data_IF_350985340841
#
_entry.id   IF_350985340841
#
_cell.length_a   1.000
_cell.length_b   1.000
_cell.length_c   1.000
_cell.angle_alpha   90.00
_cell.angle_beta   90.00
_cell.angle_gamma   90.00
#
_symmetry.space_group_name_H-M   'P 1'
#
loop_
_entity.id
_entity.type
_entity.pdbx_description
1 polymer ?
#
# COMPACT_ATOMS: atom_id res chain seq x y z
N UNK A 1 -19.98 4.54 -42.11
CA UNK A 1 -19.36 3.37 -40.26
C UNK A 1 -18.83 4.03 -39.53
N UNK A 2 -19.58 5.10 -38.86
CA UNK A 2 -19.22 5.56 -37.54
C UNK A 2 -18.20 4.95 -36.49
N UNK A 3 -17.38 4.77 -36.34
CA UNK A 3 -16.70 4.32 -35.14
C UNK A 3 -16.98 5.33 -33.81
N UNK A 4 -17.52 5.24 -32.90
CA UNK A 4 -17.86 5.90 -31.52
C UNK A 4 -16.59 5.33 -30.75
N UNK A 5 -15.19 6.20 -30.74
CA UNK A 5 -14.58 6.05 -29.44
C UNK A 5 -14.99 6.30 -28.36
N UNK A 6 -14.41 4.93 -27.65
CA UNK A 6 -14.86 5.46 -26.09
C UNK A 6 -14.04 5.80 -25.59
N UNK A 7 -13.98 7.47 -25.42
CA UNK A 7 -12.35 8.04 -24.44
C UNK A 7 -13.03 7.18 -22.88
N UNK A 8 -12.86 6.67 -22.52
CA UNK A 8 -12.76 6.09 -21.08
C UNK A 8 -12.24 7.60 -20.20
N UNK A 9 -12.97 8.53 -20.20
CA UNK A 9 -12.63 9.57 -18.98
C UNK A 9 -11.94 8.99 -17.76
N UNK A 10 -10.79 9.09 -17.33
CA UNK A 10 -10.44 8.21 -15.73
C UNK A 10 -11.13 9.74 -15.05
N UNK A 11 -12.26 9.26 -14.67
CA UNK A 11 -12.72 9.77 -13.77
C UNK A 11 -11.99 10.09 -11.79
N UNK A 12 -11.01 11.59 -11.98
CA UNK A 12 -10.62 11.97 -11.10
C UNK A 12 -11.59 11.73 -9.47
N UNK A 13 -11.60 11.37 -8.79
CA UNK A 13 -12.64 11.66 -7.32
C UNK A 13 -11.70 12.78 -6.82
N UNK A 14 -12.31 14.00 -6.68
CA UNK A 14 -11.63 15.12 -5.84
C UNK A 14 -11.57 14.83 -4.68
N UNK A 15 -13.11 14.35 -4.14
CA UNK A 15 -13.00 14.92 -2.47
C UNK A 15 -12.63 13.94 -1.78
N UNK A 16 -12.01 12.86 -1.76
CA UNK A 16 -10.79 12.15 -0.99
C UNK A 16 -10.09 12.86 -0.06
N UNK A 17 -10.52 12.37 1.00
CA UNK A 17 -9.28 12.90 2.42
C UNK A 17 -8.76 12.04 2.60
N UNK A 18 -7.33 12.15 3.07
CA UNK A 18 -6.60 11.30 3.37
C UNK A 18 -5.30 11.68 4.35
N UNK A 19 -5.57 10.96 5.29
CA UNK A 19 -5.33 11.06 7.08
C UNK A 19 -4.80 10.30 7.43
N UNK A 20 -4.00 10.00 8.91
CA UNK A 20 -3.58 8.71 9.66
C UNK A 20 -4.88 8.27 10.22
N UNK A 21 -4.65 6.81 10.03
CA UNK A 21 -5.36 5.98 10.72
C UNK A 21 -5.74 5.83 12.56
N UNK A 22 -6.71 5.58 12.92
CA UNK A 22 -7.39 5.98 14.06
C UNK A 22 -7.63 4.30 14.59
N UNK A 23 -7.81 4.27 16.07
CA UNK A 23 -8.51 2.91 16.43
C UNK A 23 -9.74 2.76 15.51
N UNK A 24 -10.84 3.42 15.71
CA UNK A 24 -12.23 3.86 14.97
C UNK A 24 -12.48 3.05 13.43
N UNK A 25 -10.79 3.15 12.83
CA UNK A 25 -11.16 2.57 11.68
C UNK A 25 -10.56 1.24 11.20
N UNK A 26 -10.20 0.17 12.66
CA UNK A 26 -9.95 -0.75 12.66
C UNK A 26 -11.30 -1.81 11.77
N UNK A 27 -12.86 -1.73 12.16
CA UNK A 27 -13.48 -2.59 11.29
C UNK A 27 -13.69 -2.52 9.72
N UNK A 28 -13.13 -1.12 8.88
CA UNK A 28 -12.84 -0.87 7.89
C UNK A 28 -11.62 -1.26 7.50
N UNK A 29 -10.04 -1.35 7.95
CA UNK A 29 -9.40 -1.81 7.54
C UNK A 29 -9.21 -3.23 7.43
N UNK A 30 -10.03 -3.62 8.39
CA UNK A 30 -9.98 -5.46 8.71
C UNK A 30 -10.32 -6.21 7.33
N UNK A 31 -11.53 -4.72 6.51
CA UNK A 31 -12.01 -5.51 5.28
C UNK A 31 -11.67 -5.63 4.14
N UNK A 32 -10.50 -4.58 3.94
CA UNK A 32 -9.50 -4.41 2.99
C UNK A 32 -8.06 -5.22 3.04
N UNK A 33 -8.02 -5.57 4.65
CA UNK A 33 -7.20 -6.56 4.87
C UNK A 33 -7.57 -7.94 4.42
N UNK A 34 -8.57 -8.69 4.51
CA UNK A 34 -8.86 -9.53 3.97
C UNK A 34 -9.21 -9.63 2.36
N UNK A 35 -9.26 -8.32 1.72
CA UNK A 35 -9.19 -8.40 0.06
C UNK A 35 -7.59 -8.41 -0.46
N UNK A 36 -6.90 -7.86 0.13
CA UNK A 36 -5.44 -7.61 0.08
C UNK A 36 -4.75 -9.39 -0.19
N UNK A 37 -4.98 -9.73 1.44
CA UNK A 37 -4.64 -11.31 1.59
C UNK A 37 -5.20 -12.18 0.74
N UNK A 38 -6.26 -11.79 0.45
CA UNK A 38 -6.65 -12.96 -1.05
C UNK A 38 -6.06 -12.59 -1.97
N UNK A 39 -5.55 -11.56 -2.67
CA UNK A 39 -4.96 -11.15 -3.69
C UNK A 39 -3.37 -12.24 -3.53
N UNK A 40 -2.71 -11.95 -3.00
CA UNK A 40 -1.54 -12.25 -2.29
C UNK A 40 -1.92 -13.91 -2.28
N UNK A 41 -2.27 -14.73 -1.79
CA UNK A 41 -2.55 -16.55 -1.42
C UNK A 41 -3.68 -16.78 -2.95
N UNK A 42 -3.79 -15.81 -3.94
CA UNK A 42 -4.28 -16.47 -5.23
C UNK A 42 -3.03 -16.24 -6.01
N UNK A 43 -2.34 -15.20 -5.80
CA UNK A 43 -1.07 -15.29 -6.43
C UNK A 43 0.36 -16.64 -5.95
N UNK A 44 0.48 -16.70 -4.55
CA UNK A 44 1.33 -17.50 -4.29
C UNK A 44 0.68 -18.37 -2.78
N UNK A 45 -0.03 -19.29 -3.45
CA UNK A 45 -0.73 -20.49 -2.33
C UNK A 45 -0.09 -21.34 -1.46
N UNK A 46 0.92 -21.23 -2.49
CA UNK A 46 2.07 -22.25 -1.53
C UNK A 46 2.59 -21.69 -0.57
N UNK A 47 2.54 -20.25 -0.16
CA UNK A 47 3.16 -19.46 0.92
C UNK A 47 1.99 -18.78 1.54
N UNK A 48 0.94 -18.30 0.88
CA UNK A 48 0.25 -17.38 2.03
C UNK A 48 -1.09 -18.27 2.14
N UNK A 49 -1.75 -18.29 3.09
CA UNK A 49 -2.82 -19.48 3.49
C UNK A 49 -4.34 -18.06 3.35
N UNK A 50 -4.68 -19.00 2.34
CA UNK A 50 -6.27 -18.88 2.27
C UNK A 50 -7.15 -18.19 3.46
N UNK A 51 -8.17 -17.42 2.86
CA UNK A 51 -8.92 -16.93 4.18
C UNK A 51 -8.70 -16.36 5.37
N UNK A 52 -7.34 -16.04 5.22
CA UNK A 52 -6.87 -15.15 6.43
C UNK A 52 -6.54 -14.09 6.58
N UNK A 53 -6.30 -13.05 7.55
CA UNK A 53 -5.73 -11.58 7.67
C UNK A 53 -4.33 -11.71 8.37
N UNK A 54 -3.60 -10.42 7.96
CA UNK A 54 -2.81 -10.86 8.50
C UNK A 54 -2.00 -10.61 9.82
N UNK A 55 -2.91 -9.69 10.33
CA UNK A 55 -3.06 -8.98 11.73
C UNK A 55 -4.37 -9.15 12.65
N UNK A 56 -4.39 -9.54 13.54
CA UNK A 56 -5.50 -9.47 14.92
C UNK A 56 -5.98 -7.71 15.16
N UNK A 57 -6.94 -7.40 15.59
CA UNK A 57 -7.14 -6.42 16.17
C UNK A 57 -6.07 -5.68 17.02
N UNK A 58 -5.80 -6.75 18.18
CA UNK A 58 -5.11 -6.21 18.77
C UNK A 58 -3.44 -5.57 18.37
N UNK A 59 -2.64 -6.39 17.44
CA UNK A 59 -1.87 -6.27 16.80
C UNK A 59 -1.98 -4.81 15.88
N UNK A 60 -3.49 -4.63 15.24
CA UNK A 60 -3.76 -3.31 14.61
C UNK A 60 -3.85 -2.17 15.39
N UNK A 61 -4.08 -2.07 16.57
CA UNK A 61 -4.48 -1.47 17.69
C UNK A 61 -2.86 -1.60 18.35
N UNK A 62 -1.86 -1.97 18.30
CA UNK A 62 -0.34 -1.69 18.61
C UNK A 62 -0.02 -0.48 17.16
N UNK A 63 0.06 -1.14 15.93
CA UNK A 63 0.38 -0.83 14.98
C UNK A 63 -0.08 0.59 14.81
N UNK A 64 -1.19 1.02 15.01
CA UNK A 64 -1.49 2.40 14.92
C UNK A 64 -1.34 3.67 15.92
N UNK A 65 -0.52 2.61 17.41
CA UNK A 65 -0.15 3.79 18.41
C UNK A 65 1.18 3.86 18.07
N UNK A 66 1.83 3.37 17.50
CA UNK A 66 3.20 3.27 16.83
C UNK A 66 3.40 4.35 15.73
N UNK A 67 4.22 5.45 15.95
CA UNK A 67 5.12 6.05 14.96
C UNK A 67 6.11 5.76 13.92
N UNK A 68 6.52 4.62 14.55
CA UNK A 68 7.44 4.01 13.52
C UNK A 68 6.71 2.80 12.66
N UNK A 69 5.62 2.56 13.15
CA UNK A 69 4.47 2.31 11.44
C UNK A 69 3.06 3.15 11.22
N UNK A 70 3.56 3.94 10.38
CA UNK A 70 2.24 4.80 10.36
C UNK A 70 1.25 4.38 9.21
N UNK A 71 0.16 4.22 9.66
CA UNK A 71 -0.97 3.91 8.44
C UNK A 71 -1.78 5.39 8.10
N UNK A 72 -2.19 5.19 6.81
CA UNK A 72 -2.89 5.92 6.46
C UNK A 72 -4.10 5.74 5.52
N UNK A 73 -5.35 6.35 5.71
CA UNK A 73 -6.42 5.96 5.08
C UNK A 73 -7.28 6.91 4.02
N UNK A 74 -7.38 6.34 2.95
CA UNK A 74 -7.80 7.37 1.91
C UNK A 74 -9.78 7.59 2.67
N UNK A 75 -10.43 8.38 2.53
CA UNK A 75 -11.98 8.44 3.05
C UNK A 75 -12.44 9.26 2.16
N UNK A 76 -13.88 8.94 2.11
CA UNK A 76 -15.03 9.98 1.28
C UNK A 76 -16.50 9.76 1.39
N UNK A 77 -16.95 10.35 2.01
CA UNK A 77 -18.61 10.43 2.61
C UNK A 77 -18.57 9.13 3.47
N UNK A 78 -17.33 9.14 4.69
CA UNK A 78 -17.04 8.27 5.79
C UNK A 78 -17.11 6.82 5.49
N UNK A 79 -16.69 6.64 4.00
CA UNK A 79 -16.74 5.45 3.44
C UNK A 79 -15.08 5.03 3.08
N UNK A 80 -14.24 4.31 4.00
CA UNK A 80 -12.70 4.25 3.21
C UNK A 80 -12.67 3.34 2.02
N UNK A 81 -11.69 4.54 1.40
CA UNK A 81 -11.10 4.04 -0.04
C UNK A 81 -10.27 2.97 -0.31
N UNK A 82 -9.16 2.89 0.94
CA UNK A 82 -8.07 2.46 1.05
C UNK A 82 -7.30 2.92 1.84
N UNK A 83 -6.07 2.46 2.06
CA UNK A 83 -4.68 2.42 2.94
C UNK A 83 -3.47 2.33 2.35
N UNK A 84 -2.60 2.82 3.56
CA UNK A 84 -1.37 2.63 3.37
C UNK A 84 -0.91 1.98 4.72
N UNK A 85 -0.29 0.94 4.87
CA UNK A 85 0.71 0.40 5.90
C UNK A 85 1.86 1.08 5.28
N UNK A 86 2.76 1.53 6.49
CA UNK A 86 4.54 1.73 6.44
C UNK A 86 4.98 1.55 7.63
N UNK A 87 6.03 1.40 7.28
CA UNK A 87 7.40 1.27 8.28
C UNK A 87 8.72 1.94 8.28
N UNK A 88 8.74 2.53 9.11
CA UNK A 88 9.99 3.35 9.62
C UNK A 88 11.34 1.91 9.81
N UNK A 89 12.21 2.72 8.70
CA UNK A 89 13.29 1.77 8.46
C UNK A 89 15.06 2.37 8.70
N UNK A 90 15.93 2.41 9.38
CA UNK A 90 16.72 2.64 9.98
C UNK A 90 17.89 1.73 10.41
N UNK A 91 19.13 1.64 9.43
CA UNK A 91 20.51 0.72 10.27
C UNK A 91 21.25 1.76 11.05
N UNK A 92 21.19 2.28 12.05
CA UNK A 92 21.57 3.04 13.21
C UNK A 92 22.97 2.18 13.96
N UNK A 93 24.53 2.79 13.53
CA UNK A 93 25.22 1.95 13.65
C UNK A 93 25.61 0.88 13.38
N UNK A 94 25.61 0.69 11.94
CA UNK A 94 25.57 -0.68 11.63
C UNK A 94 27.13 -0.52 10.71
N UNK A 95 27.47 -1.50 10.94
CA UNK A 95 29.12 -1.50 9.84
C UNK A 95 29.02 -2.06 8.82
N UNK A 96 27.91 -1.58 8.18
CA UNK A 96 28.00 -1.70 6.41
C UNK A 96 26.83 -1.04 5.67
N UNK A 97 25.81 -0.65 6.45
CA UNK A 97 24.49 0.49 6.16
C UNK A 97 24.91 1.51 6.61
N UNK A 98 24.46 2.22 5.77
CA UNK A 98 24.54 3.79 5.86
C UNK A 98 23.42 4.21 7.00
N UNK A 99 22.84 5.48 7.67
CA UNK A 99 21.90 5.59 8.61
C UNK A 99 20.56 6.21 8.16
N UNK A 100 20.46 6.28 6.68
CA UNK A 100 19.84 6.38 6.08
C UNK A 100 18.15 6.20 6.47
N UNK A 101 17.10 7.08 6.54
CA UNK A 101 15.91 6.61 6.80
C UNK A 101 14.94 6.51 5.67
N UNK A 102 14.88 5.35 5.61
CA UNK A 102 13.91 4.34 4.62
C UNK A 102 11.97 4.58 4.95
N UNK A 103 11.31 4.82 4.58
CA UNK A 103 9.89 4.15 4.67
C UNK A 103 9.84 3.47 3.65
N UNK A 104 9.51 2.11 4.54
CA UNK A 104 9.19 0.92 3.31
C UNK A 104 7.20 0.88 3.58
N UNK A 105 6.57 0.88 2.64
CA UNK A 105 5.46 0.39 2.81
C UNK A 105 5.02 -1.25 2.33
N UNK A 106 4.76 -1.22 3.65
CA UNK A 106 4.43 -2.71 3.61
C UNK A 106 3.05 -3.10 3.18
N UNK A 107 1.88 -2.53 3.18
CA UNK A 107 1.09 -3.04 2.34
C UNK A 107 0.05 -1.54 1.51
N UNK A 108 -0.32 -1.70 0.41
CA UNK A 108 -1.23 -0.71 -0.22
C UNK A 108 -2.76 -1.45 -0.68
N UNK A 109 -3.59 -0.45 -0.20
CA UNK A 109 -4.93 -1.26 -1.15
C UNK A 109 -5.34 -0.52 -1.16
N UNK A 110 -7.11 -0.58 -2.31
CA UNK A 110 -7.56 0.16 -2.45
C UNK A 110 -9.16 -0.58 -2.71
N UNK A 111 -9.83 -0.28 -2.37
CA UNK A 111 -11.21 -1.11 -2.26
C UNK A 111 -11.77 -1.59 -3.61
N UNK A 112 -11.68 -2.67 -4.07
CA UNK A 112 -12.27 -3.20 -5.36
C UNK A 112 -13.02 -2.43 -6.25
N UNK A 113 -14.44 -1.71 -5.64
CA UNK A 113 -15.10 -1.08 -5.84
C UNK A 113 -14.68 0.45 -5.74
N UNK A 114 -13.76 0.76 -5.44
CA UNK A 114 -13.35 2.22 -5.60
C UNK A 114 -12.08 1.82 -6.65
N UNK A 115 -11.43 1.51 -7.56
CA UNK A 115 -10.27 0.79 -8.43
C UNK A 115 -10.81 1.68 -9.23
N UNK A 116 -10.10 2.60 -10.42
CA UNK A 116 -10.21 2.94 -11.50
C UNK A 116 -10.37 4.52 -10.93
N UNK A 117 -10.88 4.83 -9.77
CA UNK A 117 -10.92 6.39 -8.75
C UNK A 117 -9.60 7.14 -8.77
N UNK A 118 -8.40 6.41 -9.00
CA UNK A 118 -7.26 7.18 -8.58
C UNK A 118 -6.76 7.09 -7.34
N UNK A 119 -7.53 6.20 -6.68
CA UNK A 119 -7.28 6.42 -4.84
C UNK A 119 -5.76 5.70 -4.26
N UNK A 120 -5.22 5.02 -5.33
CA UNK A 120 -3.98 4.63 -4.87
C UNK A 120 -3.18 5.39 -5.33
N UNK A 121 -3.06 6.22 -6.36
CA UNK A 121 -2.23 7.14 -6.64
C UNK A 121 -2.03 8.51 -5.76
N UNK A 122 -3.24 8.92 -4.78
CA UNK A 122 -3.39 9.69 -4.17
C UNK A 122 -3.00 9.38 -2.94
N UNK A 123 -2.87 7.84 -2.31
CA UNK A 123 -2.77 7.35 -1.38
C UNK A 123 -0.93 7.22 -1.19
N UNK A 124 -0.30 7.31 -2.33
CA UNK A 124 0.83 6.99 -2.28
C UNK A 124 1.53 8.67 -2.59
N UNK A 125 0.76 9.59 -3.02
CA UNK A 125 0.90 10.85 -3.28
C UNK A 125 1.28 10.95 -2.38
N UNK A 126 0.53 11.21 -1.44
CA UNK A 126 0.22 11.61 0.61
C UNK A 126 1.87 10.86 0.99
N UNK A 127 1.58 9.62 1.13
CA UNK A 127 2.76 8.81 1.35
C UNK A 127 4.17 9.32 0.97
N UNK A 128 4.67 9.59 -0.14
CA UNK A 128 5.37 10.46 -1.10
C UNK A 128 6.16 11.69 0.29
N UNK A 129 4.76 12.43 0.36
CA UNK A 129 4.74 14.04 0.87
C UNK A 129 4.75 13.75 2.33
N UNK A 130 4.48 12.95 2.84
CA UNK A 130 5.26 12.47 4.26
C UNK A 130 6.15 12.25 4.81
N UNK A 131 6.84 11.69 3.86
CA UNK A 131 8.15 10.68 3.87
C UNK A 131 9.14 11.83 3.24
N UNK A 132 8.50 12.76 2.42
CA UNK A 132 9.92 13.89 2.66
C UNK A 132 9.67 14.71 3.58
N UNK A 133 8.60 15.33 4.10
CA UNK A 133 8.15 16.09 5.67
C UNK A 133 9.09 15.46 6.22
N UNK A 134 8.87 14.29 6.94
CA UNK A 134 9.95 13.30 7.89
C UNK A 134 11.11 13.58 7.38
N UNK A 135 11.72 13.96 6.43
CA UNK A 135 13.21 13.44 5.97
C UNK A 135 13.83 12.25 5.44
N UNK A 136 12.77 11.20 5.30
CA UNK A 136 13.22 9.60 4.99
C UNK A 136 14.07 10.25 3.14
N UNK A 137 14.68 9.16 3.45
CA UNK A 137 16.22 9.58 1.97
C UNK A 137 14.97 8.68 0.59
N UNK A 138 14.55 7.92 1.08
CA UNK A 138 13.95 7.10 -0.13
C UNK A 138 12.06 6.31 0.53
N UNK A 139 11.42 6.02 -0.43
CA UNK A 139 10.39 5.36 -0.27
C UNK A 139 10.30 3.62 -0.79
N UNK A 140 10.09 2.70 -0.18
CA UNK A 140 10.13 1.45 -0.75
C UNK A 140 9.15 0.47 -0.61
N UNK A 141 9.29 -0.56 -1.37
CA UNK A 141 8.25 -1.42 -1.20
C UNK A 141 8.98 -3.17 -1.85
N UNK A 142 7.69 -4.02 -1.42
CA UNK A 142 8.05 -5.27 -2.51
C UNK A 142 6.75 -5.78 -2.92
N UNK A 143 6.90 -6.13 -4.01
CA UNK A 143 6.05 -7.00 -5.03
C UNK A 143 5.85 -8.39 -5.71
N UNK A 144 5.17 -8.88 -4.97
CA UNK A 144 4.88 -10.32 -5.82
C UNK A 144 5.10 -10.25 -7.36
N UNK A 145 6.25 -11.02 -8.29
CA UNK A 145 6.74 -10.64 -9.51
C UNK A 145 5.45 -11.00 -10.32
N UNK A 146 4.60 -11.74 -10.05
CA UNK A 146 2.61 -12.29 -10.48
C UNK A 146 2.11 -11.64 -10.29
N UNK A 147 2.50 -10.49 -9.75
CA UNK A 147 0.97 -9.52 -9.20
C UNK A 147 1.60 -8.59 -10.40
N UNK A 148 1.39 -8.81 -11.55
CA UNK A 148 1.42 -8.16 -13.03
C UNK A 148 0.75 -6.75 -12.67
N UNK A 149 -0.63 -6.44 -12.14
CA UNK A 149 -1.53 -5.32 -12.05
C UNK A 149 -0.63 -4.15 -11.01
N UNK A 150 -0.34 -5.07 -9.79
CA UNK A 150 0.31 -3.94 -9.07
C UNK A 150 1.80 -3.30 -9.60
N UNK A 151 2.66 -4.44 -10.65
CA UNK A 151 4.10 -4.40 -10.47
C UNK A 151 3.79 -2.74 -11.79
N UNK A 152 2.81 -2.94 -12.49
CA UNK A 152 2.60 -2.46 -13.46
C UNK A 152 2.36 -0.64 -12.61
N UNK A 153 1.76 -0.72 -11.71
CA UNK A 153 0.97 0.38 -11.15
C UNK A 153 2.31 1.28 -10.56
N UNK A 154 2.73 0.34 -9.87
CA UNK A 154 3.86 1.04 -8.67
C UNK A 154 5.26 1.46 -10.09
N UNK A 155 5.45 0.98 -11.08
CA UNK A 155 6.35 1.77 -12.46
C UNK A 155 6.06 3.08 -12.94
N UNK A 156 4.59 2.79 -13.19
CA UNK A 156 3.62 4.01 -13.85
C UNK A 156 4.02 5.46 -12.72
N UNK A 157 4.06 5.23 -11.52
CA UNK A 157 3.74 6.19 -10.83
C UNK A 157 5.62 6.32 -10.35
N UNK A 158 6.54 5.85 -10.66
CA UNK A 158 7.46 6.16 -10.95
C UNK A 158 8.82 5.58 -10.23
N UNK A 159 8.49 4.08 -10.04
CA UNK A 159 9.12 3.55 -8.82
C UNK A 159 10.25 2.62 -9.97
N UNK A 160 11.22 1.94 -9.43
CA UNK A 160 12.10 1.86 -10.14
C UNK A 160 12.43 0.26 -9.46
N UNK A 161 12.95 -0.68 -9.85
CA UNK A 161 13.48 -2.15 -9.52
C UNK A 161 14.51 -1.65 -8.44
N UNK A 162 14.88 -2.10 -7.24
CA UNK A 162 15.98 -1.26 -6.46
C UNK A 162 16.73 -2.86 -6.24
N UNK A 163 16.20 -4.12 -6.03
CA UNK A 163 16.98 -5.32 -5.87
C UNK A 163 15.59 -6.53 -6.52
N UNK A 164 16.26 -7.46 -6.96
CA UNK A 164 15.27 -8.62 -7.12
C UNK A 164 15.29 -9.88 -6.19
N UNK A 165 14.41 -10.07 -5.75
CA UNK A 165 14.56 -11.71 -4.78
C UNK A 165 14.28 -12.70 -6.04
N UNK A 166 15.11 -13.80 -5.53
CA UNK A 166 15.04 -14.99 -6.29
C UNK A 166 14.72 -16.06 -5.48
N UNK A 167 14.15 -17.45 -5.97
CA UNK A 167 14.04 -18.69 -5.40
C UNK A 167 14.07 -19.63 -6.02
N UNK A 168 14.15 -20.88 -6.06
CA UNK A 168 14.25 -22.43 -5.89
C UNK A 168 13.41 -23.21 -5.35
N UNK A 169 12.24 -23.62 -5.76
CA UNK A 169 11.80 -24.45 -5.34
C UNK A 169 12.32 -26.36 -4.96
N UNK A 170 12.30 -26.34 -3.79
CA UNK A 170 13.31 -27.99 -4.19
C UNK A 170 12.12 -29.16 -3.93
#
# INVERSE_FOLDING_TARGET
>A
MRIKLHTERSVFMTDVTIRRAVDADIPALDKLLYQVHKVHSDVRPDIVKAGAKKDTDAELKAILADDHTPVFVAEHDGKMLGYAFCIHKQFLNDNSMTDIKTLYIDDLCVDESSRGLHIGQQLYAYVIDYARAAGYYNVTLNVWADNKPALHFYEKIGLRVQKIGMEKIL
#
